data_IF_168812275771
#
_entry.id   IF_168812275771
#
_cell.length_a   1.000
_cell.length_b   1.000
_cell.length_c   1.000
_cell.angle_alpha   90.00
_cell.angle_beta   90.00
_cell.angle_gamma   90.00
#
_symmetry.space_group_name_H-M   'P 1'
#
loop_
_entity.id
_entity.type
_entity.pdbx_description
1 polymer ?
#
# COMPACT_ATOMS: atom_id res chain seq x y z
N UNK A 1 -26.19 -20.27 -6.75
CA UNK A 1 -26.82 -19.95 -4.51
C UNK A 1 -25.70 -18.61 -4.54
N UNK A 2 -25.19 -17.53 -4.33
CA UNK A 2 -23.76 -17.31 -4.52
C UNK A 2 -23.78 -16.54 -2.82
N UNK A 3 -22.90 -17.58 -2.47
CA UNK A 3 -22.29 -16.87 -1.36
C UNK A 3 -21.67 -15.21 -0.74
N UNK A 4 -22.52 -14.94 -0.27
CA UNK A 4 -22.10 -13.65 0.09
C UNK A 4 -20.90 -13.41 1.65
N UNK A 5 -19.74 -14.19 0.56
CA UNK A 5 -18.47 -13.92 1.38
C UNK A 5 -18.11 -12.47 1.25
N UNK A 6 -17.45 -12.37 2.49
CA UNK A 6 -17.07 -11.00 3.42
C UNK A 6 -17.04 -10.11 2.57
N UNK A 7 -17.64 -9.33 2.33
CA UNK A 7 -17.22 -7.87 1.44
C UNK A 7 -16.17 -7.21 2.32
N UNK A 8 -15.90 -7.62 3.15
CA UNK A 8 -14.79 -6.93 4.12
C UNK A 8 -13.62 -6.51 2.97
N UNK A 9 -13.24 -5.15 2.61
CA UNK A 9 -11.57 -4.83 2.08
C UNK A 9 -11.08 -5.01 2.76
N UNK A 10 -9.86 -5.36 2.12
CA UNK A 10 -8.31 -5.53 2.88
C UNK A 10 -7.78 -4.95 2.03
N UNK A 11 -6.14 -4.45 2.79
CA UNK A 11 -4.99 -4.13 2.02
C UNK A 11 -3.93 -4.60 2.65
N UNK A 12 -2.96 -4.64 1.94
CA UNK A 12 -1.57 -5.41 2.76
C UNK A 12 -0.18 -4.82 1.84
N UNK A 13 0.55 -3.64 2.10
CA UNK A 13 1.86 -3.65 2.17
C UNK A 13 2.83 -4.34 2.36
N UNK A 14 3.58 -4.91 1.56
CA UNK A 14 5.26 -5.11 1.64
C UNK A 14 6.16 -3.81 1.29
N UNK A 15 6.77 -3.84 2.20
CA UNK A 15 8.11 -3.48 1.93
C UNK A 15 9.63 -3.92 2.64
N UNK A 16 10.05 -4.12 1.20
CA UNK A 16 11.39 -5.03 1.22
C UNK A 16 10.97 -6.66 1.65
N UNK A 17 9.62 -7.09 1.26
CA UNK A 17 9.42 -8.39 1.60
C UNK A 17 8.86 -8.63 3.13
N UNK A 18 8.83 -7.32 4.37
CA UNK A 18 8.38 -7.67 5.48
C UNK A 18 6.63 -6.76 4.88
N UNK A 19 6.13 -7.53 5.77
CA UNK A 19 4.50 -6.66 5.85
C UNK A 19 4.37 -5.55 6.61
N UNK A 20 3.89 -4.67 6.24
CA UNK A 20 3.81 -3.36 7.11
C UNK A 20 3.34 -3.54 7.93
N UNK A 21 3.95 -3.06 9.48
CA UNK A 21 3.45 -2.66 10.62
C UNK A 21 1.77 -2.34 10.79
N UNK A 22 1.04 -3.20 11.42
CA UNK A 22 -0.47 -3.05 11.75
C UNK A 22 -0.61 -1.59 12.53
N UNK A 23 0.35 -1.59 13.04
CA UNK A 23 0.18 -0.09 13.83
C UNK A 23 0.05 0.93 12.83
N UNK A 24 0.78 0.73 11.61
CA UNK A 24 -0.06 2.04 10.21
C UNK A 24 -1.14 1.66 9.86
N UNK A 25 -1.66 0.37 9.89
CA UNK A 25 -2.79 0.52 9.11
C UNK A 25 -3.91 1.43 10.13
N UNK A 26 -3.83 2.10 10.40
CA UNK A 26 -4.82 3.68 11.48
C UNK A 26 -4.54 4.28 10.45
N UNK A 27 -3.27 4.37 10.12
CA UNK A 27 -2.42 6.32 9.75
C UNK A 27 -3.01 5.91 8.06
N UNK A 28 -2.58 5.37 7.23
CA UNK A 28 -2.88 4.99 6.32
C UNK A 28 -4.69 5.26 5.57
N UNK A 29 -4.81 6.33 4.97
CA UNK A 29 -5.74 6.89 4.65
C UNK A 29 -6.44 6.70 3.15
N UNK A 30 -5.46 6.54 2.67
CA UNK A 30 -5.47 6.38 1.21
C UNK A 30 -4.40 5.53 0.05
N UNK A 31 -4.66 4.74 -0.97
CA UNK A 31 -4.20 3.50 -2.00
C UNK A 31 -4.66 4.20 -2.94
N UNK A 32 -3.34 4.58 -4.12
CA UNK A 32 -4.24 4.91 -5.41
C UNK A 32 -2.95 4.37 -6.41
N UNK A 33 -3.99 3.20 -7.22
CA UNK A 33 -2.92 2.06 -8.20
C UNK A 33 -3.15 3.04 -9.27
N UNK A 34 -2.31 3.48 -10.37
CA UNK A 34 -2.50 3.82 -11.99
C UNK A 34 -1.84 2.85 -12.58
N UNK A 35 -2.63 1.87 -13.42
CA UNK A 35 -1.54 1.08 -13.81
C UNK A 35 -1.75 1.79 -15.53
N UNK A 36 -0.73 1.98 -16.23
CA UNK A 36 -0.63 2.45 -17.19
C UNK A 36 -0.38 1.58 -18.69
N UNK A 37 -1.02 1.61 -19.55
CA UNK A 37 -0.52 0.35 -20.93
C UNK A 37 0.56 0.97 -21.58
N UNK A 38 0.66 1.96 -21.65
CA UNK A 38 2.05 2.86 -22.34
C UNK A 38 2.64 3.51 -21.32
N UNK A 39 3.22 3.35 -20.33
CA UNK A 39 3.47 4.00 -19.41
C UNK A 39 3.95 3.67 -18.31
N UNK A 40 5.32 3.83 -17.61
CA UNK A 40 5.71 3.14 -16.11
C UNK A 40 4.23 3.94 -15.43
N UNK A 41 3.54 2.22 -14.54
CA UNK A 41 2.42 2.30 -13.78
C UNK A 41 3.14 3.48 -11.92
N UNK A 42 2.28 3.66 -11.31
CA UNK A 42 2.75 4.26 -10.42
C UNK A 42 1.58 3.89 -8.91
N UNK A 43 2.21 3.96 -7.84
CA UNK A 43 1.19 3.21 -7.14
C UNK A 43 1.45 5.15 -5.71
N UNK A 44 0.70 5.62 -5.48
CA UNK A 44 0.56 6.31 -3.88
C UNK A 44 0.14 5.83 -2.52
N UNK A 45 0.64 5.93 -1.95
CA UNK A 45 0.49 5.33 -0.52
C UNK A 45 0.18 6.84 0.33
N UNK A 46 -0.53 7.18 1.04
CA UNK A 46 -0.88 8.23 1.71
C UNK A 46 -1.26 8.31 2.95
N UNK A 47 -0.45 8.38 4.02
CA UNK A 47 -0.70 8.69 5.55
C UNK A 47 -1.06 9.68 5.90
N UNK A 48 -2.05 9.98 7.51
CA UNK A 48 -2.25 10.50 8.02
C UNK A 48 -1.13 11.51 8.13
N UNK A 49 -1.92 13.05 8.96
CA UNK A 49 -0.84 14.07 9.49
C UNK A 49 0.08 13.22 10.92
N UNK A 50 -0.09 12.16 11.68
CA UNK A 50 0.17 11.56 12.47
C UNK A 50 1.42 10.77 11.63
N UNK A 51 1.75 10.32 10.58
CA UNK A 51 2.67 9.22 9.92
C UNK A 51 3.97 10.29 10.28
N UNK A 52 4.16 11.12 10.84
CA UNK A 52 5.95 11.59 10.88
C UNK A 52 6.91 10.59 11.78
N UNK A 53 6.08 9.65 12.18
CA UNK A 53 6.67 8.59 12.51
C UNK A 53 7.25 7.30 11.32
N UNK A 54 6.17 7.25 10.52
CA UNK A 54 6.52 6.86 8.78
C UNK A 54 7.84 7.11 8.76
N UNK A 55 7.94 7.99 8.15
CA UNK A 55 9.33 9.03 7.64
C UNK A 55 10.55 8.70 8.87
N UNK A 56 10.50 8.53 9.85
CA UNK A 56 11.07 9.09 11.17
C UNK A 56 11.88 7.14 11.59
N UNK A 57 11.27 6.07 11.07
CA UNK A 57 11.03 5.09 11.59
C UNK A 57 11.73 4.07 10.48
N UNK A 58 12.23 4.90 9.08
CA UNK A 58 13.17 4.24 8.33
C UNK A 58 12.52 2.83 7.83
N UNK A 59 10.83 3.03 8.22
CA UNK A 59 10.09 1.72 7.50
C UNK A 59 9.94 1.93 5.63
N UNK A 60 10.01 3.18 5.59
CA UNK A 60 10.31 3.11 3.91
C UNK A 60 11.26 4.22 3.66
N UNK A 61 12.43 3.80 2.74
CA UNK A 61 13.47 4.95 1.80
C UNK A 61 13.06 4.22 0.62
N UNK A 62 14.25 5.36 0.01
CA UNK A 62 14.08 5.79 -1.37
C UNK A 62 14.64 4.22 -1.86
N UNK A 63 14.26 3.89 -2.85
CA UNK A 63 14.55 2.76 -3.66
C UNK A 63 13.91 0.92 -2.70
N UNK A 64 13.62 1.24 -1.55
CA UNK A 64 12.57 0.38 -1.07
C UNK A 64 11.87 -0.41 -2.15
N UNK A 65 11.98 -1.92 -1.88
CA UNK A 65 10.54 -2.82 -2.60
C UNK A 65 9.27 -2.46 -2.34
N UNK A 66 8.47 -2.61 -2.61
CA UNK A 66 7.40 -1.75 -2.44
C UNK A 66 6.04 -2.76 -3.49
N UNK A 67 5.77 -3.76 -2.96
CA UNK A 67 4.15 -4.58 -3.08
C UNK A 67 2.90 -4.25 -2.63
N UNK A 68 1.71 -3.69 -2.94
CA UNK A 68 0.53 -3.36 -2.57
C UNK A 68 -0.99 -4.94 -3.12
N UNK A 69 -1.04 -5.25 -2.47
CA UNK A 69 -1.95 -6.15 -2.05
C UNK A 69 -3.35 -5.24 -1.93
N UNK A 70 -4.94 -5.56 -2.79
CA UNK A 70 -5.88 -4.44 -2.61
C UNK A 70 -7.03 -6.33 -3.14
N UNK A 71 -8.02 -5.99 -2.09
CA UNK A 71 -9.15 -7.53 -2.34
C UNK A 71 -10.20 -7.38 -1.47
N UNK A 72 -10.37 -8.33 -0.93
CA UNK A 72 -11.48 -9.06 0.11
C UNK A 72 -10.96 -9.71 0.86
N UNK A 73 -10.93 -9.88 2.11
CA UNK A 73 -10.62 -11.33 2.77
C UNK A 73 -10.29 -12.54 2.77
N UNK A 74 -11.38 -12.91 1.66
CA UNK A 74 -10.82 -13.76 0.75
C UNK A 74 -10.65 -14.32 -0.76
N UNK A 75 -10.28 -12.92 -0.96
CA UNK A 75 -9.63 -12.73 -2.39
C UNK A 75 -9.20 -11.08 -2.27
N UNK A 76 -7.27 -11.53 -2.15
CA UNK A 76 -7.02 -10.71 -2.15
C UNK A 76 -5.77 -10.96 -3.18
N UNK A 77 -5.28 -9.65 -3.86
CA UNK A 77 -4.19 -9.80 -4.92
C UNK A 77 -3.14 -9.34 -5.05
N UNK A 78 -2.03 -9.44 -5.18
CA UNK A 78 -1.13 -8.27 -5.57
C UNK A 78 -1.36 -7.62 -6.81
N UNK A 79 -1.62 -6.35 -6.59
CA UNK A 79 -2.22 -5.05 -7.73
C UNK A 79 -1.14 -4.32 -8.25
N UNK A 80 0.29 -4.15 -7.75
CA UNK A 80 1.33 -3.16 -7.60
C UNK A 80 2.71 -3.84 -7.36
N UNK A 81 3.56 -3.99 -8.11
CA UNK A 81 5.07 -3.85 -7.04
C UNK A 81 5.80 -2.99 -8.26
N UNK A 82 6.80 -2.75 -7.51
CA UNK A 82 7.83 -1.43 -7.69
C UNK A 82 8.68 -0.62 -6.34
N UNK A 83 9.28 0.50 -6.80
CA UNK A 83 10.27 0.92 -5.91
C UNK A 83 9.84 2.08 -5.38
N UNK A 84 10.07 2.57 -4.00
CA UNK A 84 9.84 4.10 -3.61
C UNK A 84 10.51 4.74 -4.20
N UNK A 85 9.64 5.81 -5.01
CA UNK A 85 10.66 6.71 -5.91
C UNK A 85 10.65 8.41 -5.12
N UNK A 86 9.55 8.65 -4.51
CA UNK A 86 9.29 10.09 -3.80
C UNK A 86 8.84 9.41 -2.84
N UNK A 87 8.97 10.84 -1.51
CA UNK A 87 8.44 11.05 -0.44
C UNK A 87 7.87 12.44 -0.57
N UNK A 88 6.28 12.96 -0.56
CA UNK A 88 6.13 14.22 -0.48
C UNK A 88 5.17 14.63 0.65
N UNK A 89 5.07 15.52 1.42
CA UNK A 89 4.59 16.18 2.40
C UNK A 89 3.05 16.87 1.26
N UNK A 90 1.97 16.84 1.95
CA UNK A 90 0.44 17.09 1.58
C UNK A 90 0.27 18.46 2.27
#
# INVERSE_FOLDING_TARGET
MGENKHLTPVWIVYVDGERLDPMYEGALERIVVDDQLDGVGSAVLEFDSGAKQIRDSGTFALESQVSVHLGYKDDCAQVFAGEVTEFRAI
#
